data_IF_243068141482
#
_entry.id   IF_243068141482
#
_cell.length_a   1.000
_cell.length_b   1.000
_cell.length_c   1.000
_cell.angle_alpha   90.00
_cell.angle_beta   90.00
_cell.angle_gamma   90.00
#
_symmetry.space_group_name_H-M   'P 1'
#
loop_
_entity.id
_entity.type
_entity.pdbx_description
1 polymer ?
#
# COMPACT_ATOMS: atom_id res chain seq x y z
N UNK A 1 13.83 9.05 12.08
CA UNK A 1 13.31 7.46 11.85
C UNK A 1 12.57 7.66 10.49
N UNK A 2 13.37 7.34 9.20
CA UNK A 2 12.78 8.07 8.00
C UNK A 2 12.22 6.35 7.45
N UNK A 3 11.29 7.03 6.91
CA UNK A 3 10.84 5.94 5.85
C UNK A 3 11.49 5.35 5.03
N UNK A 4 12.16 4.02 5.53
CA UNK A 4 12.80 3.07 3.89
C UNK A 4 11.45 2.66 3.17
N UNK A 5 10.52 2.92 2.79
CA UNK A 5 8.89 2.86 1.99
C UNK A 5 9.55 2.15 0.60
N UNK A 6 9.00 0.58 0.39
CA UNK A 6 8.52 0.27 -0.71
C UNK A 6 9.38 0.33 -2.44
N UNK A 7 10.03 1.71 -2.59
CA UNK A 7 10.93 2.09 -3.51
C UNK A 7 12.35 1.34 -3.51
N UNK A 8 13.08 1.54 -1.93
CA UNK A 8 14.10 0.74 -2.38
C UNK A 8 14.37 -0.66 -2.59
N UNK A 9 13.03 -1.57 -2.15
CA UNK A 9 12.62 -2.94 -2.92
C UNK A 9 13.10 -3.43 -4.48
N UNK A 10 12.56 -1.95 -5.31
CA UNK A 10 12.98 -2.27 -6.49
C UNK A 10 14.53 -2.38 -6.89
N UNK A 11 15.21 -0.68 -6.35
CA UNK A 11 16.59 -0.80 -6.28
C UNK A 11 17.11 -2.15 -6.44
N UNK A 12 16.85 -2.89 -4.58
CA UNK A 12 17.44 -3.90 -4.29
C UNK A 12 17.29 -5.40 -5.08
N UNK A 13 15.98 -5.38 -5.63
CA UNK A 13 16.20 -6.54 -6.58
C UNK A 13 17.08 -6.45 -8.25
N UNK A 14 16.60 -4.93 -8.84
CA UNK A 14 17.77 -4.65 -9.79
C UNK A 14 18.97 -4.70 -9.57
N UNK A 15 19.57 -4.41 -8.76
CA UNK A 15 21.06 -4.76 -8.15
C UNK A 15 21.36 -5.68 -7.93
N UNK A 16 20.46 -6.87 -7.39
CA UNK A 16 20.43 -7.90 -7.39
C UNK A 16 20.97 -9.07 -8.57
N UNK A 17 19.80 -8.32 -9.60
CA UNK A 17 19.78 -8.60 -10.75
C UNK A 17 20.76 -8.52 -11.84
N UNK A 18 21.52 -7.74 -11.37
CA UNK A 18 22.40 -6.94 -12.45
C UNK A 18 23.69 -7.61 -11.93
N UNK A 19 24.07 -8.09 -10.30
CA UNK A 19 24.92 -8.57 -10.05
C UNK A 19 25.41 -9.94 -10.48
N UNK A 20 23.90 -10.44 -10.33
CA UNK A 20 24.08 -12.42 -10.85
C UNK A 20 23.74 -12.39 -12.53
N UNK A 21 24.51 -11.43 -13.12
CA UNK A 21 24.08 -11.87 -14.38
C UNK A 21 25.84 -11.30 -15.02
N UNK A 22 26.28 -10.39 -14.15
CA UNK A 22 28.06 -10.07 -14.09
C UNK A 22 28.18 -11.12 -13.40
N UNK A 23 28.11 -11.34 -12.35
CA UNK A 23 28.65 -12.07 -11.36
C UNK A 23 28.54 -13.26 -11.28
N UNK A 24 29.67 -14.68 -11.27
CA UNK A 24 29.52 -15.85 -11.05
C UNK A 24 28.76 -15.85 -9.78
N UNK A 25 27.84 -16.43 -9.11
CA UNK A 25 27.31 -16.62 -7.84
C UNK A 25 28.26 -17.98 -7.14
N UNK A 26 29.01 -17.71 -6.03
CA UNK A 26 30.09 -18.53 -5.49
C UNK A 26 29.68 -18.98 -3.75
N UNK A 27 28.27 -18.41 -3.54
CA UNK A 27 27.70 -19.00 -2.30
C UNK A 27 26.84 -17.60 -1.49
N UNK A 28 26.58 -18.24 0.28
CA UNK A 28 25.61 -17.46 0.55
C UNK A 28 26.69 -16.71 1.48
N UNK A 29 26.84 -15.14 2.26
CA UNK A 29 27.12 -14.69 2.91
C UNK A 29 27.19 -15.39 4.83
N UNK A 30 28.37 -16.04 5.24
CA UNK A 30 28.15 -16.05 6.60
C UNK A 30 27.63 -14.96 7.43
N UNK A 31 26.41 -15.04 8.35
CA UNK A 31 26.39 -13.61 9.18
C UNK A 31 25.07 -14.11 9.99
N UNK A 32 24.27 -12.73 9.92
CA UNK A 32 22.59 -13.07 10.77
C UNK A 32 21.94 -13.57 9.85
N UNK A 33 21.96 -13.88 8.61
CA UNK A 33 21.28 -14.39 7.54
C UNK A 33 21.59 -16.19 7.39
N UNK A 34 22.63 -16.43 7.24
CA UNK A 34 23.10 -17.83 6.97
C UNK A 34 24.46 -18.28 8.05
N UNK A 35 24.67 -19.28 8.36
CA UNK A 35 25.56 -20.15 9.12
C UNK A 35 26.92 -20.20 8.04
N UNK A 36 27.78 -21.16 9.04
CA UNK A 36 29.32 -21.48 8.75
C UNK A 36 29.12 -22.45 7.47
N UNK A 37 27.70 -23.66 7.50
CA UNK A 37 27.69 -24.37 6.72
C UNK A 37 26.42 -23.92 5.79
N UNK A 38 26.15 -22.33 5.61
CA UNK A 38 25.05 -21.72 4.79
C UNK A 38 23.21 -21.94 4.76
N UNK A 39 23.16 -22.61 5.71
CA UNK A 39 22.15 -22.57 6.58
C UNK A 39 21.58 -21.48 6.76
N UNK A 40 19.98 -21.58 6.78
CA UNK A 40 19.32 -20.42 7.19
C UNK A 40 19.58 -20.28 9.07
N UNK A 41 19.65 -19.12 9.08
CA UNK A 41 19.32 -19.10 10.62
C UNK A 41 17.86 -18.83 11.19
N UNK A 42 17.71 -18.78 12.29
CA UNK A 42 16.33 -18.31 12.84
C UNK A 42 15.91 -17.01 12.38
N UNK A 43 16.87 -15.88 12.16
CA UNK A 43 17.15 -14.69 12.28
C UNK A 43 16.07 -14.71 10.38
N UNK A 44 16.80 -14.97 9.69
CA UNK A 44 16.42 -15.14 8.27
C UNK A 44 14.85 -15.89 8.33
N UNK A 45 14.49 -16.85 8.97
CA UNK A 45 13.36 -17.60 8.85
C UNK A 45 11.87 -16.43 9.38
N UNK A 46 12.80 -15.89 10.48
CA UNK A 46 11.44 -14.62 11.24
C UNK A 46 11.06 -13.83 9.96
N UNK A 47 12.41 -13.31 9.19
CA UNK A 47 12.57 -12.06 7.91
C UNK A 47 11.31 -12.74 6.93
N UNK A 48 11.10 -13.69 6.88
CA UNK A 48 10.76 -14.38 5.50
C UNK A 48 9.33 -14.51 6.35
N UNK A 49 9.48 -15.28 7.35
CA UNK A 49 7.81 -15.44 8.00
C UNK A 49 7.00 -13.84 7.84
N UNK A 50 7.96 -12.80 8.18
CA UNK A 50 7.20 -11.67 8.42
C UNK A 50 6.93 -11.16 6.60
N UNK A 51 7.88 -11.03 5.84
CA UNK A 51 7.08 -10.85 4.63
C UNK A 51 6.59 -11.84 4.01
N UNK A 52 6.46 -13.17 4.02
CA UNK A 52 5.11 -13.66 3.79
C UNK A 52 3.67 -13.30 4.09
N UNK A 53 4.11 -12.92 5.67
CA UNK A 53 2.33 -12.68 6.06
C UNK A 53 2.26 -10.71 5.42
N UNK A 54 3.39 -10.06 5.29
CA UNK A 54 3.07 -9.05 4.69
C UNK A 54 2.29 -8.94 3.35
N UNK A 55 2.69 -10.24 2.54
CA UNK A 55 2.31 -10.02 1.19
C UNK A 55 0.75 -10.41 0.73
N UNK A 56 0.79 -11.43 2.12
CA UNK A 56 -0.80 -12.60 2.63
C UNK A 56 -1.84 -11.09 3.64
N UNK A 57 -1.62 -10.08 3.68
CA UNK A 57 -2.20 -8.79 4.07
C UNK A 57 -2.15 -8.12 3.07
N UNK A 58 -1.24 -7.69 2.38
CA UNK A 58 -1.91 -7.02 1.18
C UNK A 58 -2.42 -7.64 0.15
N UNK A 59 -2.24 -8.51 -0.42
CA UNK A 59 -3.24 -9.45 -1.02
C UNK A 59 -5.27 -9.56 -0.31
N UNK A 60 -5.21 -9.62 0.60
CA UNK A 60 -6.28 -9.63 1.08
C UNK A 60 -6.99 -7.92 1.36
N UNK A 61 -6.04 -7.40 1.83
CA UNK A 61 -6.23 -5.57 1.04
C UNK A 61 -6.83 -5.34 -0.30
N UNK A 62 -5.82 -5.49 -1.13
CA UNK A 62 -6.48 -5.52 -2.71
C UNK A 62 -7.81 -5.91 -2.71
N UNK A 63 -8.15 -7.24 -2.10
CA UNK A 63 -9.36 -7.99 -2.57
C UNK A 63 -10.50 -6.97 -2.11
N UNK A 64 -10.31 -6.58 -0.69
CA UNK A 64 -11.10 -5.97 0.25
C UNK A 64 -11.55 -4.55 -0.53
N UNK A 65 -10.60 -3.96 -1.45
CA UNK A 65 -10.20 -2.70 -1.98
C UNK A 65 -11.03 -2.60 -2.84
N UNK A 66 -11.30 -3.88 -3.80
CA UNK A 66 -11.45 -4.01 -5.20
C UNK A 66 -12.87 -4.52 -4.70
N UNK A 67 -13.61 -4.55 -3.91
CA UNK A 67 -14.98 -4.42 -3.68
C UNK A 67 -15.78 -3.08 -3.86
N UNK A 68 -15.35 -2.38 -3.46
CA UNK A 68 -15.77 -0.85 -3.79
C UNK A 68 -15.07 0.23 -4.52
N UNK A 69 -15.46 0.81 -5.85
CA UNK A 69 -14.69 1.33 -6.59
C UNK A 69 -13.63 2.32 -6.12
N UNK A 70 -13.19 2.53 -6.60
CA UNK A 70 -12.44 3.79 -6.37
C UNK A 70 -13.06 5.61 -7.38
N UNK A 71 -12.27 6.17 -6.37
CA UNK A 71 -12.46 7.35 -6.80
C UNK A 71 -11.88 7.98 -8.58
N UNK A 72 -11.85 8.74 -9.20
CA UNK A 72 -10.94 9.26 -9.60
C UNK A 72 -10.07 10.80 -9.38
N UNK A 73 -9.06 11.07 -9.71
CA UNK A 73 -8.67 12.36 -9.19
C UNK A 73 -7.50 12.83 -10.20
N UNK A 74 -7.68 14.43 -10.20
CA UNK A 74 -7.14 15.04 -11.14
C UNK A 74 -5.98 16.25 -10.38
N UNK A 75 -5.00 16.37 -10.26
CA UNK A 75 -4.21 17.32 -10.14
C UNK A 75 -3.54 18.50 -11.32
N UNK A 76 -4.02 19.94 -11.02
CA UNK A 76 -3.03 20.40 -11.81
C UNK A 76 -2.65 21.98 -10.82
N UNK A 77 -1.37 22.53 -11.52
CA UNK A 77 -0.66 23.55 -10.94
C UNK A 77 -1.77 25.13 -10.41
N UNK A 78 -2.88 25.01 -11.80
CA UNK A 78 -3.87 26.19 -11.48
C UNK A 78 -5.25 26.01 -10.73
N UNK A 79 -5.69 24.40 -11.04
CA UNK A 79 -6.64 24.19 -10.18
C UNK A 79 -6.47 23.35 -8.73
N UNK A 80 -5.39 23.00 -8.41
CA UNK A 80 -4.96 22.13 -6.89
C UNK A 80 -5.75 20.98 -7.74
N UNK A 81 -5.66 20.13 -6.46
CA UNK A 81 -6.24 18.86 -6.59
C UNK A 81 -7.79 18.86 -6.36
N UNK A 82 -8.34 17.40 -7.18
CA UNK A 82 -9.51 17.14 -6.95
C UNK A 82 -9.95 15.64 -7.42
N UNK A 83 -11.24 15.58 -6.54
CA UNK A 83 -11.40 14.34 -6.69
C UNK A 83 -12.84 13.57 -7.12
N UNK A 84 -13.21 12.71 -7.97
CA UNK A 84 -14.70 12.61 -8.46
C UNK A 84 -15.11 11.64 -8.84
N UNK A 85 -16.53 11.15 -8.77
CA UNK A 85 -17.14 9.47 -8.97
C UNK A 85 -17.74 9.43 -10.46
N UNK A 86 -17.46 8.68 -11.41
CA UNK A 86 -18.50 9.16 -12.09
C UNK A 86 -19.99 8.55 -12.55
N UNK A 87 -20.23 7.88 -11.16
CA UNK A 87 -21.47 7.15 -10.68
C UNK A 87 -21.04 6.95 -8.94
N UNK A 88 -22.27 7.83 -8.13
CA UNK A 88 -21.94 8.25 -6.65
C UNK A 88 -21.53 8.88 -6.15
N UNK A 89 -20.98 9.57 -5.06
CA UNK A 89 -20.44 10.63 -4.08
C UNK A 89 -19.08 9.81 -3.49
N UNK A 90 -17.98 10.71 -3.74
CA UNK A 90 -16.40 10.03 -3.29
C UNK A 90 -16.57 10.13 -1.55
N UNK A 91 -16.13 9.11 -1.33
CA UNK A 91 -15.86 9.01 0.67
C UNK A 91 -14.41 8.79 0.92
N UNK A 92 -14.20 8.77 1.80
CA UNK A 92 -12.60 8.66 2.41
C UNK A 92 -13.25 7.43 3.76
N UNK A 93 -12.36 6.00 2.98
CA UNK A 93 -12.77 4.99 3.81
C UNK A 93 -10.76 4.85 4.57
N UNK A 94 -11.33 4.25 5.67
CA UNK A 94 -10.24 3.57 5.91
C UNK A 94 -9.40 2.26 5.85
N UNK A 95 -8.61 1.96 5.70
CA UNK A 95 -7.58 0.96 5.30
C UNK A 95 -7.02 0.14 6.59
N UNK A 96 -7.58 -0.71 7.14
CA UNK A 96 -7.46 -1.13 8.48
C UNK A 96 -6.58 -2.73 8.56
N UNK A 97 -6.13 -3.07 7.03
CA UNK A 97 -5.12 -4.20 6.70
C UNK A 97 -3.83 -3.01 7.04
N UNK A 98 -3.90 -2.28 6.23
CA UNK A 98 -2.49 -1.29 6.43
C UNK A 98 -1.44 -1.09 7.28
N UNK A 99 -2.86 -1.14 8.99
CA UNK A 99 -2.25 -0.81 10.08
C UNK A 99 -0.86 -2.16 10.25
N UNK A 100 -1.61 -3.27 10.15
CA UNK A 100 -0.85 -4.25 10.55
C UNK A 100 0.53 -4.31 9.83
N UNK A 101 1.23 -3.66 8.26
CA UNK A 101 2.05 -3.66 7.69
C UNK A 101 2.88 -2.24 8.25
N UNK A 102 2.13 -1.09 8.54
CA UNK A 102 2.73 0.28 8.25
C UNK A 102 3.12 0.64 9.51
N UNK A 103 1.78 0.21 11.04
CA UNK A 103 1.73 0.79 11.99
C UNK A 103 1.18 2.17 11.68
N UNK A 104 0.36 2.57 10.85
CA UNK A 104 -0.31 3.59 10.76
C UNK A 104 -1.71 3.47 9.80
N UNK A 105 -2.26 4.47 10.34
CA UNK A 105 -4.01 4.14 9.81
C UNK A 105 -3.94 5.37 8.20
N UNK A 106 -4.30 4.80 7.09
CA UNK A 106 -4.13 5.60 6.17
C UNK A 106 -6.00 5.35 5.54
N UNK A 107 -6.41 6.43 4.96
CA UNK A 107 -7.53 6.82 4.09
C UNK A 107 -7.57 6.40 2.71
N UNK A 108 -8.61 6.18 2.00
CA UNK A 108 -8.24 5.90 0.59
C UNK A 108 -9.75 6.92 0.23
N UNK A 109 -10.20 6.72 -1.11
CA UNK A 109 -11.10 7.22 -1.73
C UNK A 109 -12.26 6.16 -2.43
N UNK A 110 -13.41 6.00 -2.11
CA UNK A 110 -14.00 5.30 -2.84
C UNK A 110 -15.52 5.64 -3.23
N UNK A 111 -15.91 5.42 -3.88
CA UNK A 111 -17.69 5.97 -4.66
C UNK A 111 -18.73 5.01 -3.74
N UNK A 112 -19.40 5.67 -3.47
CA UNK A 112 -21.08 5.11 -2.69
C UNK A 112 -21.73 5.84 -3.60
N UNK A 113 -23.09 4.77 -3.52
CA UNK A 113 -24.54 5.52 -3.67
C UNK A 113 -25.33 6.56 -2.83
N UNK A 114 -26.01 6.88 -2.86
CA UNK A 114 -26.83 7.59 -2.00
C UNK A 114 -26.87 6.86 -0.85
N UNK A 115 -27.77 5.43 -1.03
CA UNK A 115 -28.40 4.55 0.13
C UNK A 115 -27.40 4.29 0.98
N UNK A 116 -25.77 4.62 0.54
CA UNK A 116 -25.27 3.71 1.00
C UNK A 116 -24.08 4.96 2.24
N UNK A 117 -24.34 6.21 2.16
CA UNK A 117 -24.12 7.56 2.81
C UNK A 117 -23.99 7.37 4.12
N UNK A 118 -25.08 6.85 5.03
CA UNK A 118 -25.55 6.63 6.31
C UNK A 118 -24.28 5.29 6.92
N UNK A 119 -23.70 4.76 5.74
CA UNK A 119 -23.13 3.89 6.86
C UNK A 119 -21.51 4.39 7.61
N UNK A 120 -21.61 3.56 8.92
CA UNK A 120 -20.39 4.17 9.77
C UNK A 120 -19.03 3.99 9.31
N UNK A 121 -17.95 5.25 9.49
CA UNK A 121 -16.67 5.23 9.14
C UNK A 121 -16.92 5.92 7.66
N UNK A 122 -17.77 6.42 7.06
CA UNK A 122 -17.42 6.96 5.82
C UNK A 122 -16.88 8.60 6.16
N UNK A 123 -15.78 9.43 5.81
CA UNK A 123 -15.58 10.94 5.41
C UNK A 123 -15.57 11.05 4.89
N UNK A 124 -16.01 12.92 4.80
CA UNK A 124 -15.80 13.40 3.39
C UNK A 124 -14.99 14.29 3.13
N UNK A 125 -14.26 14.63 2.32
CA UNK A 125 -12.95 15.49 2.39
C UNK A 125 -13.66 16.73 2.83
N UNK A 126 -12.54 17.30 3.51
CA UNK A 126 -12.62 18.55 4.12
C UNK A 126 -12.95 19.85 3.13
N UNK A 127 -14.53 20.39 3.72
CA UNK A 127 -14.67 21.76 2.86
C UNK A 127 -15.87 21.14 1.55
N UNK A 128 -15.85 19.80 1.11
CA UNK A 128 -16.86 19.37 0.56
C UNK A 128 -18.34 19.27 0.94
N UNK A 129 -19.29 19.28 -0.02
CA UNK A 129 -20.03 19.39 0.40
C UNK A 129 -21.26 17.84 0.69
N UNK A 130 -21.58 17.33 1.15
CA UNK A 130 -21.79 16.17 1.66
C UNK A 130 -22.51 14.98 0.49
N UNK A 131 -23.19 16.32 -0.36
CA UNK A 131 -23.99 15.25 -2.07
C UNK A 131 -22.81 15.80 -3.04
N UNK A 132 -21.83 16.46 -2.96
CA UNK A 132 -21.10 16.65 -4.01
C UNK A 132 -20.39 15.47 -4.51
N UNK A 133 -20.37 15.43 -6.01
CA UNK A 133 -19.54 14.83 -6.92
C UNK A 133 -18.34 14.81 -7.13
N UNK A 134 -18.15 15.97 -7.13
CA UNK A 134 -17.08 16.51 -7.27
C UNK A 134 -16.42 17.20 -5.81
N UNK A 135 -15.17 17.07 -5.51
CA UNK A 135 -14.79 17.36 -4.31
C UNK A 135 -13.45 18.24 -4.96
N UNK A 136 -13.10 19.51 -4.46
CA UNK A 136 -11.68 20.16 -4.67
C UNK A 136 -10.96 20.36 -3.28
N UNK A 137 -9.64 19.83 -3.38
CA UNK A 137 -8.78 19.80 -2.08
C UNK A 137 -7.98 21.02 -2.08
#
# INVERSE_FOLDING_TARGET
MQNLRSECWGIILDVYLIFTVIFRFLGKLKGRYYDDKGNPTKYLKGVEAKAARGAQLLEKQKVEEAKLPSCNSRWSQEEGSEVWCDSGYPRLVQRPLEIALTGKMSKRCACFSEDELGQPGLEVYGGCDHLAKVCRL
#
